data_IF_609539444206
#
_entry.id   IF_609539444206
#
_cell.length_a   1.000
_cell.length_b   1.000
_cell.length_c   1.000
_cell.angle_alpha   90.00
_cell.angle_beta   90.00
_cell.angle_gamma   90.00
#
_symmetry.space_group_name_H-M   'P 1'
#
loop_
_entity.id
_entity.type
_entity.pdbx_description
1 polymer ?
#
# COMPACT_ATOMS: atom_id res chain seq x y z
N UNK A 1 -21.88 -0.29 -12.82
CA UNK A 1 -20.87 -0.86 -13.24
C UNK A 1 -19.83 -0.44 -12.61
N UNK A 2 -18.23 -1.01 -12.53
CA UNK A 2 -17.26 -1.01 -11.88
C UNK A 2 -16.19 -0.20 -12.92
N UNK A 3 -15.58 0.77 -12.51
CA UNK A 3 -14.69 1.37 -12.87
C UNK A 3 -13.39 0.64 -12.61
N UNK A 4 -12.76 0.40 -13.61
CA UNK A 4 -11.62 -0.38 -13.86
C UNK A 4 -10.18 0.34 -14.44
N UNK A 5 -10.27 1.10 -13.76
CA UNK A 5 -9.25 2.44 -14.10
C UNK A 5 -7.48 1.93 -14.28
N UNK A 6 -6.38 1.80 -14.61
CA UNK A 6 -5.71 0.81 -14.47
C UNK A 6 -4.67 1.54 -13.93
N UNK A 7 -4.62 2.85 -13.45
CA UNK A 7 -3.34 3.78 -12.56
C UNK A 7 -4.11 4.09 -11.41
N UNK A 8 -5.35 4.15 -10.79
CA UNK A 8 -5.76 4.77 -9.43
C UNK A 8 -5.02 3.76 -8.76
N UNK A 9 -4.07 3.78 -8.24
CA UNK A 9 -3.54 3.25 -6.66
C UNK A 9 -4.04 4.17 -5.71
N UNK A 10 -3.78 3.81 -4.25
CA UNK A 10 -3.52 3.96 -3.10
C UNK A 10 -1.91 3.70 -3.03
N UNK A 11 -1.18 4.84 -2.38
CA UNK A 11 0.33 4.12 -2.41
C UNK A 11 0.45 4.49 -1.18
N UNK A 12 1.23 3.38 -0.72
CA UNK A 12 1.40 3.27 0.69
C UNK A 12 3.22 2.79 0.85
N UNK A 13 3.55 3.13 1.59
CA UNK A 13 5.67 3.90 1.23
C UNK A 13 5.94 3.27 3.46
N UNK A 14 6.43 2.08 3.22
CA UNK A 14 6.69 1.73 4.00
C UNK A 14 8.26 2.09 4.64
N UNK A 15 8.55 1.74 5.97
CA UNK A 15 9.43 1.82 6.68
C UNK A 15 11.01 1.78 5.92
N UNK A 16 11.74 2.09 6.59
CA UNK A 16 13.58 1.23 6.19
C UNK A 16 14.56 2.35 6.41
N UNK A 17 14.44 3.60 7.33
CA UNK A 17 14.93 4.76 7.64
C UNK A 17 15.92 4.96 6.78
N UNK A 18 17.01 5.08 6.54
CA UNK A 18 18.36 5.69 5.38
C UNK A 18 17.67 5.13 3.86
N UNK A 19 16.99 4.08 3.82
CA UNK A 19 16.65 3.45 2.38
C UNK A 19 15.78 4.09 2.56
N UNK A 20 15.19 5.16 2.90
CA UNK A 20 13.81 5.80 2.65
C UNK A 20 13.98 6.71 1.08
N UNK A 21 15.74 6.96 1.08
CA UNK A 21 16.28 7.45 -0.25
C UNK A 21 15.04 7.25 -1.50
N UNK A 22 15.24 5.36 -1.91
CA UNK A 22 14.68 4.88 -2.44
C UNK A 22 13.34 5.69 -3.01
N UNK A 23 12.29 5.64 -2.21
CA UNK A 23 10.97 6.54 -2.37
C UNK A 23 11.32 7.54 -2.92
N UNK A 24 12.13 8.59 -3.20
CA UNK A 24 12.12 9.63 -4.29
C UNK A 24 12.48 9.10 -5.77
N UNK A 25 13.01 8.14 -6.20
CA UNK A 25 12.85 7.16 -6.86
C UNK A 25 11.91 6.86 -7.48
N UNK A 26 11.04 5.93 -6.49
CA UNK A 26 9.68 5.43 -6.63
C UNK A 26 8.97 6.40 -7.36
N UNK A 27 9.14 7.39 -6.28
CA UNK A 27 7.92 8.83 -7.04
C UNK A 27 8.38 9.30 -8.25
N UNK A 28 9.54 9.03 -8.62
CA UNK A 28 10.05 9.40 -10.23
C UNK A 28 9.67 8.40 -10.95
N UNK A 29 9.58 7.38 -10.50
CA UNK A 29 8.72 6.09 -11.67
C UNK A 29 7.02 6.57 -12.13
N UNK A 30 6.55 6.62 -10.86
CA UNK A 30 5.43 6.95 -10.48
C UNK A 30 5.12 8.53 -11.23
N UNK A 31 5.99 9.47 -11.30
CA UNK A 31 5.67 10.93 -12.26
C UNK A 31 5.69 10.19 -13.76
N UNK A 32 7.04 9.19 -14.27
CA UNK A 32 6.75 8.76 -15.63
C UNK A 32 5.94 7.80 -16.06
N UNK A 33 5.51 7.30 -14.93
CA UNK A 33 4.15 6.43 -15.55
C UNK A 33 2.85 7.41 -15.71
N UNK A 34 2.51 7.97 -14.88
CA UNK A 34 1.57 9.15 -14.90
C UNK A 34 0.33 8.35 -13.96
N UNK A 35 1.31 7.95 -12.64
CA UNK A 35 0.61 7.25 -11.48
C UNK A 35 0.57 8.71 -10.52
N UNK A 36 -1.02 9.25 -10.52
CA UNK A 36 -0.73 10.28 -9.10
C UNK A 36 -2.44 9.53 -8.09
N UNK A 37 -1.33 9.27 -7.36
CA UNK A 37 -2.30 9.15 -6.04
C UNK A 37 -2.84 9.77 -4.64
N UNK A 38 -4.04 9.69 -4.77
CA UNK A 38 -5.51 10.47 -4.33
C UNK A 38 -5.47 10.02 -2.98
N UNK A 39 -5.11 8.60 -2.23
CA UNK A 39 -5.00 7.82 -0.90
C UNK A 39 -3.15 7.90 -0.70
N UNK A 40 -2.75 8.56 0.28
CA UNK A 40 -1.02 8.39 0.47
C UNK A 40 -1.24 7.56 1.75
N UNK A 41 -0.65 6.68 2.48
CA UNK A 41 -0.02 6.30 3.54
C UNK A 41 1.41 5.89 3.88
N UNK A 42 2.13 6.34 4.93
CA UNK A 42 3.24 5.64 4.82
C UNK A 42 3.87 5.34 6.69
N UNK A 43 4.57 4.83 6.99
CA UNK A 43 5.61 4.50 8.15
C UNK A 43 6.57 4.54 8.09
N UNK A 44 7.18 5.35 9.47
CA UNK A 44 8.41 5.98 9.58
C UNK A 44 8.91 6.77 8.76
N UNK A 45 10.09 6.54 7.60
CA UNK A 45 10.66 7.44 6.62
C UNK A 45 9.47 7.33 5.63
N UNK A 46 8.87 6.49 5.25
CA UNK A 46 7.32 6.36 4.33
C UNK A 46 6.50 7.01 4.56
N UNK A 47 6.46 7.37 6.18
CA UNK A 47 5.27 8.65 6.27
C UNK A 47 5.25 9.96 6.13
N UNK A 48 6.98 9.92 6.23
CA UNK A 48 7.62 11.31 6.00
C UNK A 48 7.30 11.64 4.61
N UNK A 49 7.83 10.73 3.34
CA UNK A 49 7.68 10.28 2.14
C UNK A 49 6.11 10.64 1.70
N UNK A 50 5.23 10.02 1.84
CA UNK A 50 3.55 10.09 2.01
C UNK A 50 3.09 11.72 2.22
N UNK A 51 3.73 12.81 3.54
CA UNK A 51 3.26 13.36 3.73
C UNK A 51 3.50 14.77 2.88
N UNK A 52 5.08 14.25 2.29
CA UNK A 52 5.45 15.45 1.39
C UNK A 52 4.74 15.22 -0.08
N UNK A 53 4.71 13.95 -0.28
CA UNK A 53 4.01 13.31 -1.66
C UNK A 53 2.51 14.93 -1.60
N UNK A 54 1.76 14.52 -0.05
CA UNK A 54 0.42 14.81 0.14
C UNK A 54 0.64 16.49 0.29
N UNK A 55 0.94 17.13 0.32
CA UNK A 55 1.70 18.58 0.26
C UNK A 55 1.96 18.67 -1.08
N UNK A 56 2.47 18.13 -1.90
CA UNK A 56 2.79 17.96 -3.29
C UNK A 56 3.88 17.96 -3.89
N UNK A 57 5.18 17.74 -3.23
CA UNK A 57 6.59 17.56 -3.58
C UNK A 57 6.36 16.88 -4.79
N UNK A 58 7.25 16.94 -5.64
CA UNK A 58 7.57 15.99 -6.83
C UNK A 58 8.73 15.17 -6.51
N UNK A 59 9.04 14.29 -7.19
CA UNK A 59 10.52 13.65 -6.99
C UNK A 59 12.06 14.21 -7.23
N UNK A 60 11.82 14.86 -8.13
CA UNK A 60 13.09 16.17 -7.38
C UNK A 60 13.09 16.70 -6.14
N UNK A 61 12.03 17.52 -6.10
CA UNK A 61 12.31 18.03 -4.61
C UNK A 61 12.13 17.49 -3.62
N UNK A 62 11.79 15.79 -3.87
CA UNK A 62 12.19 14.82 -2.94
C UNK A 62 13.34 14.11 -2.65
N UNK A 63 14.47 14.31 -3.73
CA UNK A 63 15.15 13.66 -3.98
C UNK A 63 16.49 15.08 -3.25
N UNK A 64 16.25 15.64 -3.14
CA UNK A 64 17.17 17.25 -2.98
C UNK A 64 16.96 17.10 -1.59
N UNK A 65 15.81 17.17 -0.75
CA UNK A 65 15.20 16.60 0.70
C UNK A 65 16.30 15.29 1.21
N UNK A 66 16.32 14.16 0.57
CA UNK A 66 17.19 13.20 1.03
C UNK A 66 18.95 13.45 0.72
N UNK A 67 19.00 14.17 -0.13
CA UNK A 67 20.30 14.37 -0.49
C UNK A 67 21.18 15.61 0.21
N UNK A 68 20.18 16.32 1.18
CA UNK A 68 20.61 17.62 1.94
C UNK A 68 20.50 17.28 3.30
N UNK A 69 19.64 16.06 3.77
CA UNK A 69 19.44 16.09 5.03
C UNK A 69 20.72 15.44 5.84
N UNK A 70 20.53 16.19 6.85
CA UNK A 70 21.84 16.33 7.73
C UNK A 70 21.44 15.14 8.90
N UNK A 71 22.72 14.41 9.95
CA UNK A 71 22.88 13.84 10.90
C UNK A 71 22.32 14.38 12.07
N UNK A 72 22.81 16.02 12.31
CA UNK A 72 22.78 16.68 13.10
C UNK A 72 20.93 16.96 13.51
N UNK A 73 19.82 16.45 12.70
CA UNK A 73 18.47 16.32 13.06
C UNK A 73 18.22 15.62 14.16
N UNK A 74 19.23 14.47 14.11
CA UNK A 74 18.92 12.84 14.97
C UNK A 74 20.32 13.37 16.22
N UNK A 75 20.85 14.82 16.21
CA UNK A 75 21.56 14.71 17.36
C UNK A 75 21.03 15.60 18.65
N UNK A 76 20.44 16.01 18.69
CA UNK A 76 19.57 16.95 19.74
C UNK A 76 20.36 16.08 21.06
N UNK A 77 21.18 16.11 21.89
CA UNK A 77 21.78 15.60 23.13
C UNK A 77 21.11 16.12 24.09
N UNK A 78 20.22 14.49 24.92
CA UNK A 78 19.76 14.92 26.22
C UNK A 78 21.31 14.40 26.77
N UNK A 79 22.20 15.73 27.28
CA UNK A 79 22.76 15.70 28.39
C UNK A 79 22.55 15.67 29.41
N UNK A 80 22.51 14.18 30.03
CA UNK A 80 22.23 13.16 31.58
C UNK A 80 22.79 12.21 31.19
N UNK A 81 23.79 12.04 32.30
CA UNK A 81 24.27 11.02 32.62
C UNK A 81 23.33 10.00 33.33
N UNK A 82 22.09 10.20 33.33
CA UNK A 82 20.97 8.86 33.97
C UNK A 82 19.75 8.58 32.61
N UNK A 83 20.14 7.82 32.33
CA UNK A 83 18.21 6.65 31.68
C UNK A 83 17.62 7.45 31.30
N UNK A 84 17.33 7.37 29.49
CA UNK A 84 16.41 6.81 28.50
C UNK A 84 17.12 6.37 27.32
N UNK A 85 16.54 5.16 26.75
CA UNK A 85 17.73 4.76 25.96
C UNK A 85 17.36 5.16 24.38
N UNK A 86 17.16 6.97 24.19
CA UNK A 86 16.66 7.70 23.22
C UNK A 86 17.86 8.85 23.14
N UNK A 87 19.06 9.04 21.60
CA UNK A 87 19.85 9.70 21.28
C UNK A 87 19.39 11.16 20.78
N UNK A 88 17.80 11.45 20.88
CA UNK A 88 17.24 12.53 20.03
C UNK A 88 16.00 13.02 21.04
N UNK A 89 15.76 14.28 21.59
CA UNK A 89 14.35 14.58 21.69
C UNK A 89 13.23 15.18 20.72
N UNK A 90 13.93 14.64 19.24
CA UNK A 90 12.94 14.97 18.46
C UNK A 90 12.65 16.08 17.73
N UNK A 91 13.22 16.88 18.28
CA UNK A 91 12.23 18.46 18.15
C UNK A 91 13.52 18.92 16.90
N UNK A 92 14.49 18.72 17.01
CA UNK A 92 14.91 19.61 14.89
C UNK A 92 14.05 18.94 14.19
N UNK A 93 14.23 17.41 14.05
CA UNK A 93 13.96 16.84 13.57
C UNK A 93 11.82 17.24 12.61
N UNK A 94 11.13 17.81 14.17
CA UNK A 94 9.95 17.87 14.19
C UNK A 94 9.81 19.18 13.43
N UNK A 95 10.90 20.22 13.94
CA UNK A 95 10.64 21.69 13.06
C UNK A 95 11.43 22.07 11.75
N UNK A 96 12.48 20.71 11.25
CA UNK A 96 12.80 20.59 10.08
C UNK A 96 11.48 20.19 9.25
N UNK A 97 11.18 19.46 9.50
CA UNK A 97 9.74 18.83 8.64
C UNK A 97 8.93 19.46 8.44
N UNK A 98 8.94 20.45 9.71
CA UNK A 98 7.20 21.54 9.62
C UNK A 98 8.06 22.81 8.64
N UNK A 99 8.86 23.41 8.78
CA UNK A 99 9.62 23.49 8.02
C UNK A 99 9.44 23.51 6.49
N UNK A 100 9.70 22.10 6.46
CA UNK A 100 9.65 21.70 4.90
C UNK A 100 7.97 21.73 4.45
N UNK A 101 7.14 20.99 5.23
CA UNK A 101 5.44 21.03 4.89
C UNK A 101 5.04 22.48 4.73
N UNK A 102 5.31 23.63 5.72
CA UNK A 102 4.94 24.83 5.47
C UNK A 102 5.49 25.90 4.43
N UNK A 103 6.63 25.53 4.26
CA UNK A 103 7.54 25.96 2.86
C UNK A 103 6.46 25.66 1.61
N UNK A 104 6.23 24.24 1.27
CA UNK A 104 5.41 23.98 0.39
C UNK A 104 4.15 24.26 0.32
N UNK A 105 3.20 24.37 1.25
CA UNK A 105 2.00 24.34 2.30
C UNK A 105 1.61 26.07 1.33
N UNK A 106 2.44 26.90 1.77
CA UNK A 106 1.87 28.36 2.50
C UNK A 106 2.89 28.72 1.30
N UNK A 107 3.92 28.30 0.29
CA UNK A 107 4.78 29.35 -0.74
C UNK A 107 5.13 30.77 -0.39
N UNK A 108 5.03 31.73 -1.22
CA UNK A 108 5.48 32.99 -0.91
C UNK A 108 5.24 33.48 0.64
N UNK A 109 3.68 33.06 0.95
CA UNK A 109 3.54 33.35 2.31
C UNK A 109 4.25 32.61 3.30
N UNK A 110 4.77 31.81 3.09
CA UNK A 110 5.93 31.19 4.60
C UNK A 110 6.50 32.15 4.97
N UNK A 111 5.91 32.21 6.56
CA UNK A 111 7.06 32.60 7.75
C UNK A 111 7.38 32.15 9.03
N UNK A 112 8.33 31.94 9.01
CA UNK A 112 9.04 30.97 10.03
C UNK A 112 8.43 31.07 11.31
N UNK A 113 7.72 30.00 11.97
CA UNK A 113 7.41 30.32 13.11
C UNK A 113 6.05 31.20 13.47
N UNK A 114 5.65 32.05 12.36
CA UNK A 114 4.73 32.81 12.24
C UNK A 114 2.89 32.14 11.48
N UNK A 115 3.06 30.93 10.52
CA UNK A 115 2.16 30.37 9.89
C UNK A 115 1.91 29.32 11.46
N UNK A 116 0.10 28.91 10.83
CA UNK A 116 -0.40 27.81 11.56
C UNK A 116 0.12 26.50 11.24
N UNK A 117 0.27 25.43 12.09
CA UNK A 117 0.78 24.21 11.91
C UNK A 117 -0.14 23.89 10.21
N UNK A 118 0.18 23.03 9.60
CA UNK A 118 -0.33 22.25 8.66
C UNK A 118 -0.82 20.95 9.24
N UNK A 119 -2.49 20.84 8.84
CA UNK A 119 -3.00 20.07 9.58
C UNK A 119 -3.56 18.49 7.99
N UNK A 120 -4.22 17.69 8.82
CA UNK A 120 -4.55 16.25 7.84
C UNK A 120 -5.82 17.35 6.72
N UNK A 121 -6.63 17.95 7.40
CA UNK A 121 -7.84 18.73 6.53
C UNK A 121 -7.29 19.77 5.56
N UNK A 122 -6.10 20.62 5.74
CA UNK A 122 -5.55 21.47 4.70
C UNK A 122 -5.05 20.63 3.48
N UNK A 123 -4.72 18.79 3.61
CA UNK A 123 -4.61 18.59 2.80
C UNK A 123 -5.02 18.35 1.21
N UNK A 124 -5.25 18.42 0.03
CA UNK A 124 -6.08 17.92 -0.95
C UNK A 124 -6.19 16.19 -1.22
N UNK A 125 -4.57 15.44 -0.56
CA UNK A 125 -4.64 14.37 -0.84
C UNK A 125 -5.09 13.66 0.86
N UNK A 126 -5.55 12.78 0.57
CA UNK A 126 -6.11 11.88 1.53
C UNK A 126 -4.59 11.60 2.13
N UNK A 127 -4.39 11.56 3.26
CA UNK A 127 -2.82 10.78 3.88
C UNK A 127 -3.52 10.28 5.29
N UNK A 128 -2.78 9.14 5.52
CA UNK A 128 -2.95 8.06 6.39
C UNK A 128 -1.29 7.59 7.37
N UNK A 129 -1.07 7.97 8.12
CA UNK A 129 0.29 7.92 9.07
C UNK A 129 0.22 6.61 9.78
N UNK A 130 0.88 5.53 10.09
CA UNK A 130 0.61 4.81 10.63
C UNK A 130 1.57 5.11 12.11
N UNK A 131 1.63 4.48 13.37
CA UNK A 131 2.27 4.53 14.35
C UNK A 131 1.95 2.75 15.34
N UNK A 132 2.86 2.92 16.21
CA UNK A 132 2.66 1.84 17.19
C UNK A 132 2.45 2.09 18.65
N UNK A 133 1.48 2.09 19.16
CA UNK A 133 1.09 1.79 20.67
C UNK A 133 1.91 0.86 21.14
N UNK A 134 2.80 1.21 22.29
CA UNK A 134 3.72 0.40 22.93
C UNK A 134 2.82 -0.01 24.04
N UNK A 135 2.09 0.21 24.17
CA UNK A 135 1.27 -0.27 25.56
C UNK A 135 0.69 -1.55 25.50
N UNK A 136 -0.04 -1.56 24.24
CA UNK A 136 -0.64 -2.89 23.89
C UNK A 136 -0.86 -3.45 22.59
N UNK A 137 0.27 -3.00 21.79
CA UNK A 137 1.24 -3.02 20.65
C UNK A 137 0.03 -3.35 19.43
N UNK A 138 -1.22 -2.85 19.19
CA UNK A 138 -2.11 -1.50 18.55
C UNK A 138 -1.54 -0.59 17.52
N UNK A 139 -1.81 -0.98 16.15
CA UNK A 139 -1.75 0.27 15.47
C UNK A 139 -2.56 1.37 15.95
N UNK A 140 -1.88 2.48 15.99
CA UNK A 140 -2.34 4.35 15.99
C UNK A 140 -2.12 4.68 14.63
N UNK A 141 -3.62 5.15 14.03
CA UNK A 141 -3.51 5.65 12.44
C UNK A 141 -3.48 7.23 12.85
N UNK A 142 -2.95 8.39 12.25
CA UNK A 142 -3.33 9.80 11.56
C UNK A 142 -3.71 9.96 10.85
N UNK A 143 -4.69 10.48 10.22
CA UNK A 143 -5.45 10.36 8.99
C UNK A 143 -6.03 12.06 8.64
N UNK A 144 -6.18 11.88 7.60
CA UNK A 144 -7.37 13.10 7.01
C UNK A 144 -9.04 12.64 7.39
N UNK A 145 -8.88 11.30 8.03
CA UNK A 145 -10.51 10.38 8.15
C UNK A 145 -10.42 10.64 9.84
N UNK A 146 -9.58 10.39 10.42
CA UNK A 146 -9.91 10.26 11.63
C UNK A 146 -9.31 11.20 12.85
N UNK A 147 -8.58 11.95 12.67
CA UNK A 147 -7.71 12.92 13.41
C UNK A 147 -7.45 14.18 11.79
N UNK A 148 -8.24 14.58 11.41
CA UNK A 148 -8.20 15.89 10.30
C UNK A 148 -7.73 16.85 10.51
N UNK A 149 -7.82 17.71 12.32
CA UNK A 149 -7.03 18.67 12.63
C UNK A 149 -5.75 18.57 13.51
N UNK A 150 -5.49 17.25 13.22
CA UNK A 150 -3.91 16.90 14.15
C UNK A 150 -2.62 17.45 13.13
N UNK A 151 -1.89 18.25 13.38
CA UNK A 151 -0.64 18.36 12.92
C UNK A 151 0.13 17.49 12.03
N UNK A 152 0.11 17.56 10.90
CA UNK A 152 0.97 16.49 9.82
C UNK A 152 2.29 16.08 10.23
N UNK A 153 3.30 17.11 10.39
CA UNK A 153 4.75 17.00 11.27
C UNK A 153 4.95 16.19 11.97
N UNK A 154 3.44 16.13 13.21
CA UNK A 154 3.68 15.85 14.52
C UNK A 154 3.68 14.41 14.25
N UNK A 155 2.51 14.30 13.49
CA UNK A 155 2.29 12.70 13.30
C UNK A 155 3.38 11.74 12.78
N UNK A 156 4.06 12.29 11.59
CA UNK A 156 5.07 11.91 10.95
C UNK A 156 6.49 12.10 11.71
N UNK A 157 6.65 12.92 12.58
CA UNK A 157 7.33 12.42 13.65
C UNK A 157 7.44 11.71 14.71
N UNK A 158 6.20 11.34 15.15
CA UNK A 158 5.70 10.09 15.85
C UNK A 158 6.20 8.88 15.15
N UNK A 159 5.81 8.55 13.65
CA UNK A 159 5.58 7.75 13.26
C UNK A 159 7.26 7.30 13.23
N UNK A 160 8.37 8.01 13.02
CA UNK A 160 9.63 8.10 12.72
C UNK A 160 10.51 7.79 14.25
N UNK A 161 9.52 7.69 15.42
CA UNK A 161 9.73 7.68 16.44
C UNK A 161 10.92 6.13 16.54
N UNK A 162 12.00 5.45 16.19
CA UNK A 162 13.12 4.41 16.14
C UNK A 162 13.05 4.14 17.44
N UNK A 163 12.94 3.34 18.24
CA UNK A 163 13.75 3.09 19.28
C UNK A 163 15.03 3.00 19.48
N UNK A 164 15.67 4.06 20.50
CA UNK A 164 17.32 3.88 20.21
C UNK A 164 17.69 5.40 19.68
N UNK A 165 16.84 6.08 19.18
CA UNK A 165 17.46 6.79 17.88
C UNK A 165 16.58 8.05 18.60
N UNK A 166 15.02 8.13 18.70
CA UNK A 166 14.05 9.16 19.02
C UNK A 166 13.60 8.94 19.88
N UNK A 167 13.36 9.88 20.97
CA UNK A 167 12.27 9.51 22.22
C UNK A 167 11.00 9.37 21.80
N UNK A 168 10.25 8.02 22.56
CA UNK A 168 8.48 7.97 22.25
C UNK A 168 7.81 9.40 22.45
N UNK A 169 6.41 9.81 21.91
CA UNK A 169 6.15 10.61 22.44
C UNK A 169 4.60 10.10 22.85
N UNK A 170 4.08 10.62 24.09
CA UNK A 170 3.16 10.68 24.70
C UNK A 170 2.07 11.28 24.58
N UNK A 171 0.88 10.96 24.24
CA UNK A 171 -0.47 11.51 23.60
C UNK A 171 -1.16 10.44 24.17
N UNK A 172 -2.24 11.53 24.94
CA UNK A 172 -3.29 10.83 26.01
C UNK A 172 -2.71 9.89 26.45
N UNK A 173 -3.44 8.73 26.93
CA UNK A 173 -2.91 7.65 27.26
C UNK A 173 -2.28 6.46 26.37
N UNK A 174 -1.72 6.64 25.27
CA UNK A 174 -1.31 5.76 24.60
C UNK A 174 0.90 6.35 24.71
N UNK A 175 1.54 5.58 24.42
CA UNK A 175 3.20 5.68 24.19
C UNK A 175 3.07 4.92 22.60
N UNK A 176 3.77 6.36 21.95
CA UNK A 176 3.33 6.03 20.24
C UNK A 176 5.38 6.22 19.94
N UNK A 177 5.40 5.20 19.24
CA UNK A 177 6.67 4.65 18.76
C UNK A 177 6.59 4.91 16.87
N UNK A 178 7.42 4.83 16.36
CA UNK A 178 7.59 4.38 14.78
C UNK A 178 6.93 3.18 14.87
N UNK A 179 6.01 3.39 13.48
CA UNK A 179 5.15 2.80 13.00
C UNK A 179 5.73 1.25 11.72
N UNK A 180 6.89 1.39 11.83
CA UNK A 180 7.52 0.06 11.69
C UNK A 180 7.99 -0.73 12.03
N UNK A 181 7.32 -1.04 13.30
CA UNK A 181 6.76 -2.11 14.06
C UNK A 181 5.81 -3.27 13.98
N UNK A 182 5.09 -2.38 13.01
CA UNK A 182 3.72 -2.88 12.91
C UNK A 182 4.03 -3.71 11.15
N UNK A 183 5.50 -3.36 10.81
CA UNK A 183 5.77 -4.03 9.84
C UNK A 183 5.24 -5.42 8.88
N UNK A 184 5.32 -6.14 9.92
CA UNK A 184 4.74 -7.87 10.10
C UNK A 184 3.00 -8.18 9.54
N UNK A 185 2.17 -6.80 9.75
CA UNK A 185 1.31 -6.82 8.62
C UNK A 185 1.49 -6.02 7.29
N UNK A 186 0.39 -6.26 6.32
CA UNK A 186 0.30 -5.67 5.27
C UNK A 186 -0.13 -4.11 5.58
N UNK A 187 0.23 -2.99 5.41
CA UNK A 187 0.02 -2.03 5.82
C UNK A 187 -1.46 -1.57 5.57
N UNK A 188 -2.26 -2.08 4.31
CA UNK A 188 -3.36 -1.49 4.11
C UNK A 188 -4.25 -2.18 4.87
N UNK A 189 -3.96 -3.41 5.67
CA UNK A 189 -4.50 -4.08 7.05
C UNK A 189 -4.67 -3.50 8.46
N UNK A 190 -4.16 -2.34 8.46
CA UNK A 190 -3.83 -1.73 9.53
C UNK A 190 -4.67 -0.14 10.04
N UNK A 191 -5.43 0.13 8.86
CA UNK A 191 -6.13 1.17 8.55
C UNK A 191 -7.72 0.73 7.69
N UNK A 192 -8.75 0.71 8.61
CA UNK A 192 -10.25 0.71 7.90
C UNK A 192 -10.61 1.69 6.67
N UNK A 193 -9.48 2.62 6.79
CA UNK A 193 -9.91 3.49 5.44
C UNK A 193 -8.83 3.42 4.13
N UNK A 194 -7.78 3.07 4.51
CA UNK A 194 -6.81 1.61 3.50
C UNK A 194 -8.09 0.54 3.27
N UNK A 195 -8.08 -0.35 4.02
CA UNK A 195 -9.04 -1.47 4.00
C UNK A 195 -10.23 -1.65 2.99
N UNK A 196 -11.12 0.19 3.23
CA UNK A 196 -12.42 0.22 2.24
C UNK A 196 -12.04 1.06 0.92
N UNK A 197 -10.79 1.60 0.58
CA UNK A 197 -10.25 2.43 -0.97
C UNK A 197 -11.30 1.19 -1.49
N UNK A 198 -11.62 2.25 -2.67
CA UNK A 198 -11.79 1.29 -4.15
C UNK A 198 -10.43 1.42 -5.02
N UNK A 199 -9.69 1.89 -4.72
CA UNK A 199 -8.35 1.86 -5.37
C UNK A 199 -7.23 0.60 -4.97
N UNK A 200 -6.56 0.75 -6.43
CA UNK A 200 -5.85 -0.50 -5.87
C UNK A 200 -4.77 -0.33 -5.16
N UNK A 201 -4.34 -1.08 -4.67
CA UNK A 201 -3.28 -0.88 -3.00
C UNK A 201 -2.19 -1.11 -3.66
N UNK A 202 -0.89 -0.45 -3.45
CA UNK A 202 0.31 -0.37 -4.57
C UNK A 202 1.03 -0.33 -2.87
N UNK A 203 1.70 -1.62 -2.29
CA UNK A 203 2.22 -1.41 -1.08
C UNK A 203 4.00 -1.11 -1.56
N UNK A 204 4.33 -0.36 -0.95
CA UNK A 204 6.18 -0.13 -1.21
C UNK A 204 6.99 -0.71 -0.68
N UNK A 205 7.80 -1.21 -0.44
CA UNK A 205 8.32 -1.90 1.14
C UNK A 205 10.01 -2.04 0.51
N UNK A 206 10.54 -1.76 1.13
CA UNK A 206 12.01 -1.41 1.46
C UNK A 206 13.06 -2.11 2.34
N UNK A 207 14.06 -3.04 1.44
CA UNK A 207 14.36 -4.32 2.38
C UNK A 207 16.08 -3.94 1.64
N UNK A 208 16.54 -5.06 3.03
CA UNK A 208 18.36 -4.73 2.08
C UNK A 208 18.55 -6.60 2.44
N UNK A 209 20.33 -6.23 2.43
CA UNK A 209 20.78 -7.49 2.31
C UNK A 209 21.39 -7.18 3.53
N UNK A 210 22.38 -8.53 4.42
CA UNK A 210 23.17 -7.98 5.12
C UNK A 210 24.58 -8.86 4.93
N UNK A 211 26.03 -8.42 5.00
CA UNK A 211 26.52 -8.77 4.32
C UNK A 211 28.21 -8.38 5.37
N UNK A 212 27.69 -8.23 6.65
CA UNK A 212 28.53 -8.03 7.54
C UNK A 212 29.34 -8.87 8.52
N UNK A 213 29.54 -9.05 9.71
CA UNK A 213 29.92 -10.17 10.91
C UNK A 213 29.59 -9.49 12.28
N UNK A 214 29.24 -10.06 13.24
CA UNK A 214 28.82 -9.89 14.29
C UNK A 214 29.85 -9.63 14.89
N UNK A 215 30.77 -9.03 14.94
CA UNK A 215 32.11 -8.16 15.78
C UNK A 215 31.92 -6.63 15.94
N UNK A 216 30.81 -6.30 15.07
CA UNK A 216 30.59 -4.85 15.12
C UNK A 216 28.83 -5.32 15.95
N UNK A 217 28.11 -4.34 17.03
CA UNK A 217 27.77 -4.49 16.97
C UNK A 217 26.38 -3.97 16.40
N UNK A 218 26.87 -2.56 15.75
CA UNK A 218 25.37 -1.77 15.07
C UNK A 218 25.38 -2.97 13.87
N UNK A 219 26.72 -3.28 13.35
CA UNK A 219 26.34 -4.49 12.30
C UNK A 219 25.35 -5.17 12.54
N UNK A 220 25.41 -6.30 13.59
CA UNK A 220 24.90 -7.49 14.14
C UNK A 220 23.44 -6.55 14.47
N UNK A 221 23.03 -5.53 14.99
CA UNK A 221 21.85 -5.74 15.11
C UNK A 221 21.20 -4.54 13.52
N UNK A 222 21.69 -4.50 13.03
CA UNK A 222 21.39 -3.60 11.66
C UNK A 222 20.89 -4.99 10.73
N UNK A 223 22.11 -6.13 10.69
CA UNK A 223 21.59 -7.25 10.38
C UNK A 223 20.47 -8.32 10.82
N UNK A 224 19.82 -8.10 12.45
CA UNK A 224 18.52 -8.62 13.10
C UNK A 224 17.75 -7.75 12.34
N UNK A 225 17.92 -6.53 12.55
CA UNK A 225 16.76 -5.82 11.82
C UNK A 225 16.30 -5.73 10.50
N UNK A 226 17.25 -6.24 9.59
CA UNK A 226 16.86 -6.37 8.27
C UNK A 226 16.62 -8.28 8.24
N UNK A 227 17.27 -8.76 8.77
CA UNK A 227 16.61 -10.78 8.75
C UNK A 227 14.92 -10.18 9.27
N UNK A 228 14.86 -9.33 10.01
CA UNK A 228 13.16 -9.53 10.32
C UNK A 228 12.57 -8.92 9.78
N UNK A 229 12.18 -7.80 9.01
CA UNK A 229 12.14 -7.07 8.16
C UNK A 229 11.61 -7.86 6.45
N UNK A 230 12.90 -8.13 6.08
CA UNK A 230 12.78 -9.38 5.20
C UNK A 230 11.77 -10.88 5.12
N UNK A 231 11.55 -10.98 6.72
CA UNK A 231 11.20 -12.47 6.53
C UNK A 231 9.47 -11.84 6.70
N UNK A 232 9.00 -10.92 7.37
CA UNK A 232 7.82 -10.37 7.37
C UNK A 232 7.51 -10.13 5.86
N UNK A 233 8.69 -9.10 5.26
CA UNK A 233 8.04 -9.25 3.81
C UNK A 233 7.48 -10.03 2.84
N UNK A 234 8.51 -11.09 3.09
CA UNK A 234 8.66 -12.71 2.01
C UNK A 234 7.26 -13.18 2.46
N UNK A 235 6.80 -13.55 4.02
CA UNK A 235 5.37 -13.64 4.31
C UNK A 235 4.06 -12.80 3.84
N UNK A 236 4.21 -11.76 3.89
CA UNK A 236 3.10 -11.03 3.19
C UNK A 236 2.90 -11.26 1.96
N UNK A 237 3.76 -11.39 0.65
CA UNK A 237 4.18 -11.59 -0.42
C UNK A 237 3.81 -12.92 -0.77
N UNK A 238 4.37 -13.66 0.53
CA UNK A 238 3.70 -15.26 -0.30
C UNK A 238 2.01 -15.47 -0.10
N UNK A 239 1.42 -14.87 0.89
CA UNK A 239 -0.01 -14.49 0.89
C UNK A 239 -0.70 -13.65 0.27
N UNK A 240 -0.18 -12.84 -0.26
CA UNK A 240 -1.02 -11.59 -0.66
C UNK A 240 -0.82 -11.15 -1.75
N UNK A 241 0.67 -11.67 -2.45
CA UNK A 241 1.29 -11.02 -3.88
C UNK A 241 0.72 -11.08 -4.86
N UNK A 242 -0.49 -12.57 -5.12
CA UNK A 242 -0.86 -13.13 -6.60
C UNK A 242 -2.11 -12.42 -6.25
N UNK A 243 -2.51 -11.63 -4.95
CA UNK A 243 -4.12 -11.33 -5.22
C UNK A 243 -4.59 -10.18 -5.82
N UNK A 244 -5.39 -10.06 -6.81
CA UNK A 244 -5.83 -9.33 -7.60
C UNK A 244 -5.92 -7.64 -6.79
N UNK A 245 -6.05 -7.34 -5.68
CA UNK A 245 -6.71 -6.07 -5.04
C UNK A 245 -5.08 -5.61 -4.73
N UNK A 246 -4.17 -6.40 -4.29
CA UNK A 246 -2.69 -5.78 -3.29
C UNK A 246 -1.75 -5.75 -4.39
N UNK A 247 -0.66 -5.00 -4.92
CA UNK A 247 0.39 -4.63 -6.02
C UNK A 247 1.75 -4.83 -4.40
N UNK A 248 2.65 -5.31 -4.68
CA UNK A 248 3.65 -5.03 -3.86
C UNK A 248 5.19 -5.17 -4.50
N UNK A 249 5.18 -4.05 -4.68
CA UNK A 249 6.96 -3.61 -4.79
C UNK A 249 7.87 -3.96 -3.78
N UNK A 250 8.87 -4.29 -3.84
CA UNK A 250 9.96 -4.48 -2.74
C UNK A 250 10.94 -4.28 -3.54
N UNK A 251 11.60 -2.89 -3.04
CA UNK A 251 12.98 -2.35 -3.61
C UNK A 251 14.17 -3.07 -2.45
N UNK A 252 15.27 -3.55 -3.18
CA UNK A 252 16.09 -3.72 -2.47
C UNK A 252 17.27 -2.70 -2.53
N UNK A 253 17.96 -2.44 -1.27
CA UNK A 253 19.04 -1.27 -1.26
C UNK A 253 20.38 -1.94 -1.05
N UNK A 254 20.44 -3.16 -1.21
CA UNK A 254 21.40 -3.59 -0.88
C UNK A 254 21.89 -3.37 0.63
N UNK A 255 23.42 -3.71 0.68
CA UNK A 255 24.23 -3.62 2.16
C UNK A 255 24.15 -2.26 2.94
N UNK A 256 23.49 -1.50 3.25
CA UNK A 256 22.55 -0.60 3.65
C UNK A 256 22.47 -0.70 5.13
N UNK A 257 23.82 -0.21 5.78
CA UNK A 257 23.21 0.32 7.43
C UNK A 257 22.26 1.14 8.06
N UNK A 258 21.04 0.89 7.80
CA UNK A 258 19.74 1.64 8.57
C UNK A 258 20.13 2.99 9.34
N UNK A 259 20.59 2.78 10.20
CA UNK A 259 20.94 4.14 11.44
C UNK A 259 22.59 4.59 10.57
N UNK A 260 23.59 4.75 9.80
CA UNK A 260 23.77 5.68 9.18
C UNK A 260 23.88 6.77 8.71
N UNK A 261 23.71 7.81 9.43
CA UNK A 261 22.87 9.38 8.94
C UNK A 261 24.00 9.61 8.28
N UNK A 262 24.79 9.28 8.05
CA UNK A 262 26.09 9.93 7.42
C UNK A 262 26.26 9.33 6.32
N UNK A 263 25.43 8.56 5.56
CA UNK A 263 25.70 7.84 4.59
C UNK A 263 26.11 8.97 3.20
N UNK A 264 27.54 8.68 2.79
CA UNK A 264 27.92 9.60 1.48
C UNK A 264 26.96 10.13 0.56
N UNK A 265 26.81 11.16 0.09
CA UNK A 265 26.08 11.80 -0.96
C UNK A 265 26.04 11.28 -2.18
N UNK A 266 26.79 10.62 -2.69
CA UNK A 266 26.79 9.55 -3.69
C UNK A 266 26.12 8.43 -3.75
N UNK A 267 26.54 7.88 -2.54
CA UNK A 267 25.74 6.57 -1.39
C UNK A 267 23.81 6.63 -1.20
N UNK A 268 23.48 8.04 -1.19
CA UNK A 268 22.17 8.24 -1.45
C UNK A 268 21.72 8.44 -2.65
N UNK A 269 22.38 8.86 -3.84
CA UNK A 269 21.92 9.23 -5.16
C UNK A 269 21.67 7.89 -5.62
N UNK A 270 22.53 6.44 -5.56
CA UNK A 270 22.30 5.47 -5.81
C UNK A 270 21.72 4.55 -5.62
N UNK A 271 21.05 4.66 -4.08
CA UNK A 271 20.04 4.27 -3.43
C UNK A 271 18.78 4.79 -4.54
N UNK A 272 18.78 6.09 -4.45
CA UNK A 272 17.32 6.80 -5.57
C UNK A 272 17.28 6.15 -6.71
N UNK A 273 18.62 6.16 -7.71
CA UNK A 273 18.82 5.19 -8.65
C UNK A 273 18.15 4.21 -8.52
N UNK A 274 18.57 3.11 -7.81
CA UNK A 274 18.26 2.29 -7.31
C UNK A 274 16.47 1.38 -7.47
N UNK A 275 15.72 3.02 -6.53
CA UNK A 275 14.37 3.12 -6.21
C UNK A 275 13.71 2.98 -7.75
N UNK A 276 14.24 3.87 -8.83
CA UNK A 276 13.51 4.08 -9.95
C UNK A 276 13.86 3.38 -10.81
N UNK A 277 15.08 2.22 -10.83
CA UNK A 277 14.80 1.29 -11.77
C UNK A 277 14.44 -0.17 -11.24
N UNK A 278 14.80 -0.30 -9.78
CA UNK A 278 13.45 -1.36 -9.75
C UNK A 278 12.00 -1.29 -9.76
N UNK A 279 11.73 0.21 -8.92
CA UNK A 279 10.22 0.55 -9.60
C UNK A 279 9.90 0.48 -10.90
N UNK A 280 10.39 0.86 -11.95
CA UNK A 280 10.30 0.72 -13.57
C UNK A 280 10.48 -0.80 -13.68
N UNK A 281 10.99 -1.44 -13.55
CA UNK A 281 11.34 -3.02 -13.87
C UNK A 281 10.11 -3.69 -13.36
N UNK A 282 9.59 -3.29 -12.16
CA UNK A 282 8.02 -3.53 -11.39
C UNK A 282 6.79 -3.75 -12.35
N UNK A 283 6.89 -2.21 -12.91
CA UNK A 283 5.89 -1.78 -13.62
C UNK A 283 5.41 -2.37 -14.79
N UNK A 284 6.90 -2.65 -15.27
CA UNK A 284 7.00 -3.04 -16.81
C UNK A 284 7.27 -4.70 -16.97
N UNK A 285 7.83 -5.15 -16.10
CA UNK A 285 8.25 -6.66 -16.28
C UNK A 285 7.42 -7.27 -15.17
N UNK A 286 7.93 -7.40 -13.66
CA UNK A 286 7.07 -7.90 -13.02
C UNK A 286 5.54 -8.26 -12.58
N UNK A 287 4.98 -6.46 -13.21
CA UNK A 287 3.68 -6.69 -13.24
C UNK A 287 2.79 -7.48 -14.04
N UNK A 288 3.38 -7.02 -14.87
CA UNK A 288 2.64 -7.86 -16.31
C UNK A 288 2.57 -9.09 -15.95
N UNK A 289 3.14 -10.30 -15.74
CA UNK A 289 3.09 -11.45 -15.39
C UNK A 289 2.62 -11.94 -14.56
N UNK A 290 2.05 -10.68 -12.65
CA UNK A 290 1.25 -11.51 -12.44
C UNK A 290 -0.52 -10.35 -13.15
N UNK A 291 -0.59 -9.75 -14.06
CA UNK A 291 -1.65 -9.99 -14.70
C UNK A 291 -1.84 -10.53 -15.75
N UNK A 292 -0.85 -11.10 -16.02
CA UNK A 292 -1.44 -12.24 -17.15
C UNK A 292 -2.06 -13.51 -16.52
N UNK A 293 -1.15 -13.95 -15.20
CA UNK A 293 -2.02 -15.13 -14.60
C UNK A 293 -3.16 -14.34 -13.67
N UNK A 294 -3.86 -13.62 -13.80
CA UNK A 294 -4.90 -12.46 -13.31
C UNK A 294 -6.22 -12.81 -14.38
N UNK A 295 -5.56 -12.51 -15.66
CA UNK A 295 -6.53 -12.21 -16.90
C UNK A 295 -6.78 -13.84 -17.29
N UNK A 296 -5.96 -15.12 -17.33
CA UNK A 296 -6.73 -16.25 -17.06
C UNK A 296 -7.26 -16.60 -15.99
N UNK A 297 -7.64 -16.01 -14.73
CA UNK A 297 -8.25 -16.52 -13.90
C UNK A 297 -9.83 -15.94 -13.66
N UNK A 298 -9.47 -14.64 -14.37
CA UNK A 298 -10.94 -13.86 -14.78
C UNK A 298 -11.39 -14.25 -15.91
N UNK A 299 -10.87 -14.47 -17.38
CA UNK A 299 -11.43 -15.09 -18.26
C UNK A 299 -11.79 -16.60 -18.09
N UNK A 300 -11.57 -17.44 -17.09
CA UNK A 300 -11.75 -19.09 -16.62
C UNK A 300 -13.48 -18.56 -16.49
N UNK A 301 -13.50 -17.99 -15.30
CA UNK A 301 -15.05 -16.84 -14.47
C UNK A 301 -15.76 -16.88 -15.64
N UNK A 302 -15.48 -16.04 -16.25
CA UNK A 302 -16.47 -15.54 -17.48
C UNK A 302 -16.91 -16.25 -18.40
N UNK A 303 -16.06 -17.40 -19.01
CA UNK A 303 -16.37 -18.48 -19.56
C UNK A 303 -17.59 -19.24 -18.71
N UNK A 304 -17.29 -19.72 -17.43
CA UNK A 304 -18.24 -20.00 -16.62
C UNK A 304 -19.54 -19.17 -16.73
N UNK A 305 -19.80 -18.26 -16.52
CA UNK A 305 -20.98 -17.10 -16.27
C UNK A 305 -21.53 -16.94 -17.57
N UNK A 306 -20.93 -17.00 -18.84
CA UNK A 306 -21.12 -17.13 -20.03
C UNK A 306 -21.85 -18.69 -20.92
N UNK A 307 -21.53 -19.62 -19.95
CA UNK A 307 -22.21 -21.20 -20.24
C UNK A 307 -23.03 -20.62 -19.75
N UNK A 308 -23.18 -20.32 -18.48
CA UNK A 308 -24.47 -20.61 -17.83
C UNK A 308 -25.43 -19.33 -18.10
N UNK A 309 -25.61 -17.80 -18.95
CA UNK A 309 -25.72 -17.13 -19.84
C UNK A 309 -26.94 -17.90 -21.02
N UNK A 310 -26.05 -19.02 -21.56
CA UNK A 310 -26.83 -20.07 -22.44
C UNK A 310 -27.37 -20.81 -22.07
N UNK A 311 -27.50 -21.32 -21.08
CA UNK A 311 -28.37 -22.40 -20.63
C UNK A 311 -29.86 -21.68 -20.14
N UNK A 312 -29.35 -20.12 -19.57
CA UNK A 312 -30.42 -19.50 -19.17
C UNK A 312 -31.37 -19.00 -20.65
N UNK A 313 -30.70 -18.66 -21.86
CA UNK A 313 -31.38 -18.68 -23.00
C UNK A 313 -32.12 -19.34 -23.46
N UNK A 314 -31.60 -20.99 -23.24
CA UNK A 314 -32.36 -22.21 -23.66
C UNK A 314 -33.15 -22.77 -22.72
N UNK A 315 -33.09 -21.74 -21.64
CA UNK A 315 -34.70 -22.28 -21.09
C UNK A 315 -33.89 -23.68 -19.92
N UNK A 316 -32.75 -23.92 -19.88
CA UNK A 316 -32.08 -25.31 -19.28
C UNK A 316 -31.59 -24.78 -18.07
N UNK A 317 -32.41 -24.00 -16.94
CA UNK A 317 -32.36 -24.08 -15.58
C UNK A 317 -31.70 -24.68 -15.09
N UNK A 318 -31.50 -25.94 -14.14
CA UNK A 318 -30.82 -27.08 -13.95
C UNK A 318 -29.95 -27.07 -14.32
N UNK A 319 -29.03 -26.99 -15.69
CA UNK A 319 -27.75 -26.89 -15.98
C UNK A 319 -27.12 -25.75 -15.70
N UNK A 320 -27.90 -24.75 -16.08
CA UNK A 320 -27.50 -23.18 -15.25
C UNK A 320 -27.16 -23.15 -13.99
N UNK A 321 -27.90 -24.13 -12.86
CA UNK A 321 -27.40 -24.45 -11.62
C UNK A 321 -26.08 -25.14 -11.57
N UNK A 322 -26.18 -26.45 -12.14
CA UNK A 322 -25.13 -27.15 -12.57
C UNK A 322 -23.82 -26.53 -12.63
N UNK A 323 -23.80 -25.56 -13.63
CA UNK A 323 -22.87 -24.96 -14.19
C UNK A 323 -22.55 -23.81 -13.26
N UNK A 324 -23.22 -22.98 -12.60
CA UNK A 324 -23.06 -22.32 -11.04
C UNK A 324 -21.83 -22.99 -10.52
N UNK A 325 -22.55 -24.31 -9.62
CA UNK A 325 -21.44 -25.21 -9.14
C UNK A 325 -20.52 -25.20 -9.25
N UNK A 326 -20.40 -25.81 -10.46
CA UNK A 326 -18.49 -26.18 -11.34
C UNK A 326 -17.96 -24.77 -10.69
N UNK A 327 -18.65 -23.92 -10.96
CA UNK A 327 -17.64 -22.38 -10.90
C UNK A 327 -17.46 -22.18 -9.66
N UNK A 328 -17.94 -22.60 -8.66
CA UNK A 328 -18.02 -21.82 -7.37
C UNK A 328 -16.76 -23.95 -7.38
N UNK A 329 -16.66 -24.88 -7.17
CA UNK A 329 -15.51 -25.87 -7.22
C UNK A 329 -14.45 -24.74 -7.93
N UNK A 330 -14.24 -24.34 -9.48
CA UNK A 330 -13.23 -23.59 -9.45
C UNK A 330 -12.47 -22.84 -8.54
N UNK A 331 -13.79 -21.73 -8.30
CA UNK A 331 -13.73 -20.46 -6.89
C UNK A 331 -12.91 -20.96 -5.55
N UNK A 332 -13.43 -21.92 -5.40
CA UNK A 332 -12.42 -22.97 -3.88
C UNK A 332 -10.57 -22.82 -4.47
N UNK A 333 -10.31 -23.09 -5.61
CA UNK A 333 -8.81 -22.90 -5.67
C UNK A 333 -8.23 -21.48 -6.07
N UNK A 334 -9.02 -20.61 -6.41
CA UNK A 334 -8.91 -18.94 -6.69
C UNK A 334 -9.09 -18.04 -5.73
N UNK A 335 -9.97 -18.11 -5.02
CA UNK A 335 -10.65 -17.23 -3.95
C UNK A 335 -9.82 -16.17 -2.94
N UNK A 336 -8.33 -16.68 -2.66
CA UNK A 336 -7.05 -15.95 -2.56
C UNK A 336 -6.97 -14.74 -3.23
N UNK A 337 -6.78 -15.09 -4.60
CA UNK A 337 -6.27 -14.77 -5.74
C UNK A 337 -7.55 -13.59 -6.51
N UNK A 338 -8.53 -13.86 -6.29
CA UNK A 338 -9.86 -12.77 -6.77
C UNK A 338 -9.85 -12.07 -5.90
N UNK A 339 -10.27 -10.77 -6.59
CA UNK A 339 -11.24 -9.49 -5.66
C UNK A 339 -12.20 -10.16 -4.99
N UNK A 340 -12.29 -9.87 -3.37
CA UNK A 340 -12.94 -10.34 -2.55
C UNK A 340 -14.75 -9.66 -3.15
N UNK A 341 -14.74 -8.03 -3.78
CA UNK A 341 -15.58 -7.99 -4.23
C UNK A 341 -16.59 -8.71 -5.47
N UNK A 342 -15.87 -9.07 -5.73
CA UNK A 342 -16.13 -10.37 -7.22
C UNK A 342 -16.25 -11.50 -6.98
N UNK A 343 -16.03 -11.61 -5.91
CA UNK A 343 -16.14 -13.28 -5.32
C UNK A 343 -17.80 -13.19 -4.61
N UNK A 344 -17.60 -11.85 -3.92
CA UNK A 344 -19.25 -11.36 -3.02
C UNK A 344 -20.45 -11.88 -4.09
N UNK A 345 -19.88 -11.12 -5.05
CA UNK A 345 -20.68 -10.64 -6.45
C UNK A 345 -21.79 -12.12 -7.06
N UNK A 346 -20.54 -13.20 -7.32
CA UNK A 346 -20.76 -14.38 -7.55
C UNK A 346 -21.49 -15.11 -6.86
N UNK A 347 -21.27 -14.83 -5.63
CA UNK A 347 -22.19 -15.29 -3.95
C UNK A 347 -23.28 -14.75 -3.87
N UNK A 348 -23.68 -13.44 -4.40
CA UNK A 348 -25.09 -13.04 -4.36
C UNK A 348 -26.08 -13.42 -5.33
N UNK A 349 -25.00 -13.31 -6.76
CA UNK A 349 -25.98 -14.00 -7.94
C UNK A 349 -26.12 -15.56 -7.65
N UNK A 350 -25.20 -16.37 -7.10
CA UNK A 350 -25.44 -18.04 -6.59
C UNK A 350 -27.26 -17.72 -5.76
N UNK A 351 -27.09 -17.22 -5.10
CA UNK A 351 -28.36 -17.30 -3.71
C UNK A 351 -29.97 -16.50 -4.55
N UNK A 352 -29.60 -16.10 -5.40
CA UNK A 352 -30.80 -15.43 -6.06
C UNK A 352 -31.24 -16.47 -7.39
N UNK A 353 -29.77 -16.53 -8.07
CA UNK A 353 -30.63 -17.73 -9.23
C UNK A 353 -30.78 -19.38 -8.32
N UNK A 354 -30.53 -19.49 -6.73
CA UNK A 354 -31.16 -20.69 -6.31
C UNK A 354 -32.44 -20.90 -5.79
N UNK A 355 -32.56 -19.35 -5.30
CA UNK A 355 -33.66 -19.20 -5.27
C UNK A 355 -35.07 -18.88 -6.07
N UNK A 356 -34.45 -18.60 -7.24
CA UNK A 356 -35.49 -18.80 -8.04
C UNK A 356 -35.90 -19.73 -9.19
N UNK A 357 -35.21 -20.56 -8.94
CA UNK A 357 -34.81 -21.85 -9.73
C UNK A 357 -35.88 -23.08 -9.42
N UNK A 358 -36.22 -23.66 -9.91
CA UNK A 358 -37.53 -24.74 -9.27
C UNK A 358 -37.24 -25.61 -10.48
N UNK A 359 -36.99 -26.78 -10.01
CA UNK A 359 -37.09 -28.43 -10.73
C UNK A 359 -38.27 -28.66 -10.53
N UNK A 360 -38.60 -29.37 -11.43
CA UNK A 360 -40.09 -29.61 -12.69
C UNK A 360 -39.72 -31.00 -12.55
N UNK A 361 -41.08 -32.11 -12.75
CA UNK A 361 -41.18 -33.29 -13.29
C UNK A 361 -40.71 -33.18 -14.71
N UNK A 362 -39.91 -34.76 -14.99
CA UNK A 362 -39.54 -34.85 -16.26
C UNK A 362 -38.72 -33.71 -16.71
N UNK A 363 -37.52 -33.25 -15.86
CA UNK A 363 -36.43 -32.81 -16.29
C UNK A 363 -36.80 -31.00 -16.98
N UNK A 364 -38.03 -31.05 -16.78
CA UNK A 364 -38.55 -29.71 -16.67
C UNK A 364 -38.22 -28.47 -16.21
N UNK A 365 -37.75 -27.16 -15.43
CA UNK A 365 -37.25 -26.20 -14.77
C UNK A 365 -38.03 -25.07 -14.81
N UNK A 366 -38.13 -24.32 -14.21
CA UNK A 366 -38.93 -22.85 -14.37
C UNK A 366 -37.89 -22.03 -13.42
N UNK A 367 -37.77 -20.77 -13.85
CA UNK A 367 -37.46 -19.48 -13.17
C UNK A 367 -38.15 -18.56 -12.76
N UNK A 368 -38.46 -18.70 -11.71
CA UNK A 368 -39.86 -17.61 -11.14
C UNK A 368 -39.79 -15.73 -11.73
N UNK A 369 -38.47 -15.38 -11.23
CA UNK A 369 -38.12 -14.47 -11.61
C UNK A 369 -36.51 -13.83 -12.84
N UNK A 370 -37.50 -14.27 -14.01
CA UNK A 370 -36.20 -14.69 -15.10
C UNK A 370 -35.69 -13.25 -15.58
N UNK A 371 -36.48 -12.24 -15.08
CA UNK A 371 -35.85 -11.14 -15.67
C UNK A 371 -34.67 -10.36 -14.53
N UNK A 372 -34.74 -10.99 -13.47
CA UNK A 372 -33.87 -10.38 -12.25
C UNK A 372 -32.78 -11.31 -12.18
N UNK A 373 -33.12 -12.00 -12.39
CA UNK A 373 -31.79 -13.74 -13.24
C UNK A 373 -31.07 -13.01 -13.99
N UNK A 374 -31.51 -12.72 -15.24
CA UNK A 374 -30.45 -12.44 -15.94
C UNK A 374 -29.74 -11.18 -15.64
N UNK A 375 -30.51 -9.89 -15.38
CA UNK A 375 -29.78 -8.99 -15.35
C UNK A 375 -28.88 -8.87 -14.06
N UNK A 376 -29.11 -9.84 -13.49
CA UNK A 376 -27.65 -9.41 -12.17
C UNK A 376 -26.76 -10.31 -12.65
N UNK A 377 -27.03 -11.83 -13.81
CA UNK A 377 -26.23 -12.01 -14.72
C UNK A 377 -25.50 -11.22 -15.75
N UNK A 378 -26.02 -10.83 -16.80
CA UNK A 378 -25.98 -9.88 -17.43
C UNK A 378 -24.50 -8.54 -17.10
N UNK A 379 -25.35 -8.17 -15.51
CA UNK A 379 -24.21 -6.94 -15.30
C UNK A 379 -22.96 -7.80 -14.52
N UNK A 380 -23.02 -8.79 -14.04
CA UNK A 380 -21.45 -9.69 -13.08
C UNK A 380 -20.52 -9.83 -14.82
N UNK A 381 -21.12 -9.99 -15.73
CA UNK A 381 -20.66 -10.50 -17.20
C UNK A 381 -20.17 -9.23 -18.02
N UNK A 382 -20.90 -8.01 -18.06
CA UNK A 382 -20.48 -7.15 -17.83
C UNK A 382 -19.13 -6.44 -17.14
N UNK A 383 -18.95 -6.52 -16.21
CA UNK A 383 -18.04 -5.84 -15.48
C UNK A 383 -17.04 -7.20 -14.95
N UNK A 384 -16.70 -8.07 -15.01
CA UNK A 384 -16.12 -9.49 -15.36
C UNK A 384 -15.04 -8.99 -16.93
N UNK A 385 -15.94 -8.82 -17.95
CA UNK A 385 -15.61 -8.40 -18.98
C UNK A 385 -14.64 -7.01 -18.65
N UNK A 386 -15.39 -5.83 -18.33
CA UNK A 386 -14.27 -5.19 -18.51
C UNK A 386 -12.92 -5.00 -17.41
N UNK A 387 -12.99 -5.97 -16.31
CA UNK A 387 -11.81 -6.21 -15.44
C UNK A 387 -11.00 -7.02 -16.63
N UNK A 388 -11.29 -8.31 -17.38
CA UNK A 388 -9.70 -8.86 -18.49
C UNK A 388 -9.87 -7.57 -19.36
N UNK A 389 -10.51 -6.61 -20.33
CA UNK A 389 -9.98 -5.52 -20.75
C UNK A 389 -9.01 -5.00 -20.34
N UNK A 390 -9.40 -4.20 -18.95
CA UNK A 390 -8.26 -3.91 -17.96
C UNK A 390 -7.12 -4.36 -18.24
N UNK A 391 -7.17 -5.71 -17.68
CA UNK A 391 -5.93 -6.61 -17.66
C UNK A 391 -5.14 -6.82 -19.05
N UNK A 392 -5.87 -6.73 -20.03
CA UNK A 392 -5.38 -7.37 -20.63
C UNK A 392 -4.68 -5.80 -21.53
N UNK A 393 -5.23 -4.38 -21.73
CA UNK A 393 -4.80 -3.38 -21.95
C UNK A 393 -3.48 -3.19 -20.94
N UNK A 394 -3.47 -3.47 -19.57
CA UNK A 394 -1.96 -3.35 -19.40
C UNK A 394 -0.72 -4.49 -19.69
N UNK A 395 -1.51 -5.57 -20.10
CA UNK A 395 -0.23 -6.52 -20.35
C UNK A 395 0.57 -6.04 -21.54
N UNK A 396 -0.58 -5.51 -22.93
CA UNK A 396 -0.11 -5.04 -24.01
C UNK A 396 0.68 -4.18 -23.83
N UNK A 397 0.07 -2.98 -23.21
CA UNK A 397 0.98 -1.70 -22.69
C UNK A 397 2.68 -1.71 -22.09
N UNK A 398 3.00 -3.30 -21.61
CA UNK A 398 4.17 -3.56 -21.67
C UNK A 398 4.56 -5.08 -21.78
N UNK A 399 4.41 -5.48 -23.25
CA UNK A 399 4.55 -6.82 -23.22
C UNK A 399 5.20 -6.12 -25.05
N UNK A 400 6.69 -5.74 -24.50
CA UNK A 400 7.50 -5.65 -26.15
C UNK A 400 8.33 -5.58 -25.32
#
# INVERSE_FOLDING_TARGET
MKDYNNLKYACLFGGGAIRGAAHAGVVKAFERLGIEPMLLAGSSVGSLVAALCAVGYNAHELSEVFLSVNFELFRDISLGFNNKFALSKGNVFLEWLRDLIEQKFYGDAYLKGQCRPVTFKDLSKNLVIITTNMKDFSCREFSTFETPDFEVAMAVRISCCMPGLMRAVTLDDDLLVDGDLMKGKPMWALSKNIQNSSDRILEIRLEGTFSGTDQNPLEYVNGMYTCMTYSETAFIKSIYGNCDRYDYLVVNTGNVVVVDFNYPIDKRQAIIDDGYRQAMNYFTSVLPQKKKKLDEVYSNILDYLRKIQGFCLLKKFVAAKNSLSELFIYLTQVNKIVDSDVYNAICLFQKLMFSNIKSGLLGRSKCENYSVVSDSLNNLISDLTNRCTELEKYINKFSD
#
